data_IF_326539405149
#
_entry.id   IF_326539405149
#
_cell.length_a   1.000
_cell.length_b   1.000
_cell.length_c   1.000
_cell.angle_alpha   90.00
_cell.angle_beta   90.00
_cell.angle_gamma   90.00
#
_symmetry.space_group_name_H-M   'P 1'
#
loop_
_entity.id
_entity.type
_entity.pdbx_description
1 polymer ?
#
# COMPACT_ATOMS: atom_id res chain seq x y z
N UNK A 1 21.79 9.32 3.54
CA UNK A 1 20.84 10.59 3.20
C UNK A 1 19.77 10.77 3.56
N UNK A 2 19.40 10.58 4.47
CA UNK A 2 17.65 10.65 4.49
C UNK A 2 17.00 11.93 4.11
N UNK A 3 16.07 11.72 3.13
CA UNK A 3 15.29 13.11 2.91
C UNK A 3 14.20 13.30 3.97
N UNK A 4 14.39 13.84 5.09
CA UNK A 4 12.80 13.73 5.88
C UNK A 4 12.14 14.59 4.85
N UNK A 5 10.24 13.62 5.13
CA UNK A 5 9.85 14.51 4.48
C UNK A 5 8.82 14.16 5.81
N UNK A 6 8.48 15.67 6.12
CA UNK A 6 7.41 15.98 7.67
C UNK A 6 6.04 15.92 6.78
N UNK A 7 6.10 15.12 5.84
CA UNK A 7 4.58 14.80 5.64
C UNK A 7 4.07 14.57 7.36
N UNK A 8 3.22 15.74 8.07
CA UNK A 8 2.17 15.02 8.84
C UNK A 8 1.28 14.34 8.50
N UNK A 9 1.60 12.68 8.96
CA UNK A 9 0.51 12.22 8.66
C UNK A 9 -0.91 12.36 9.35
N UNK A 10 -1.70 13.66 8.73
CA UNK A 10 -2.57 13.77 8.64
C UNK A 10 -4.17 12.92 9.43
N UNK A 11 -3.64 11.51 8.91
CA UNK A 11 -4.47 10.74 9.40
C UNK A 11 -3.83 9.82 10.06
N UNK A 12 -4.51 8.65 10.50
CA UNK A 12 -3.94 7.52 11.38
C UNK A 12 -3.96 6.14 10.90
N UNK A 13 -5.43 6.23 9.58
CA UNK A 13 -5.27 5.04 9.03
C UNK A 13 -4.77 3.89 8.07
N UNK A 14 -4.39 3.36 7.55
CA UNK A 14 -4.08 2.68 6.61
C UNK A 14 -4.42 1.83 5.21
N UNK A 15 -3.69 1.49 4.56
CA UNK A 15 -4.19 0.38 3.41
C UNK A 15 -2.64 -0.87 3.36
N UNK A 16 -3.21 -1.94 3.70
CA UNK A 16 -2.30 -2.67 3.33
C UNK A 16 -2.43 -3.95 2.39
N UNK A 17 -1.33 -4.28 1.80
CA UNK A 17 -1.70 -5.75 1.14
C UNK A 17 -1.39 -6.93 2.59
N UNK A 18 -2.31 -7.51 3.10
CA UNK A 18 -2.64 -8.86 4.21
C UNK A 18 -3.03 -10.05 3.40
N UNK A 19 -2.94 -10.95 3.87
CA UNK A 19 -3.31 -12.27 3.97
C UNK A 19 -4.13 -12.51 2.17
N UNK A 20 -5.29 -12.67 1.45
CA UNK A 20 -5.52 -12.88 0.43
C UNK A 20 -4.59 -11.34 -0.46
N UNK A 21 -4.66 -10.46 0.19
CA UNK A 21 -4.36 -8.79 -0.56
C UNK A 21 -3.52 -8.60 -0.98
N UNK A 22 -2.35 -9.49 -0.71
CA UNK A 22 -0.57 -9.21 -0.86
C UNK A 22 -0.54 -9.65 -2.54
N UNK A 23 0.65 -8.28 -3.19
CA UNK A 23 1.17 -9.25 -4.47
C UNK A 23 1.60 -10.23 -4.49
N UNK A 24 0.90 -10.84 -5.81
CA UNK A 24 1.44 -11.94 -6.43
C UNK A 24 1.82 -12.20 -7.62
N UNK A 25 2.28 -13.14 -8.71
CA UNK A 25 2.79 -13.16 -9.88
C UNK A 25 2.59 -14.97 -9.75
N UNK A 26 1.61 -15.48 -10.50
CA UNK A 26 1.92 -16.91 -10.56
C UNK A 26 1.42 -17.42 -9.71
N UNK A 27 0.93 -17.04 -8.59
CA UNK A 27 0.11 -17.41 -7.23
C UNK A 27 1.33 -17.43 -6.56
N UNK A 28 1.96 -16.79 -6.74
CA UNK A 28 3.40 -16.60 -5.99
C UNK A 28 3.44 -14.87 -5.19
N UNK A 29 3.77 -15.03 -4.10
CA UNK A 29 4.17 -13.38 -3.50
C UNK A 29 5.57 -12.92 -4.82
N UNK A 30 5.43 -11.82 -4.70
CA UNK A 30 6.07 -10.85 -6.04
C UNK A 30 5.86 -9.44 -5.65
N UNK A 31 7.62 -8.56 -5.55
CA UNK A 31 7.62 -7.43 -5.69
C UNK A 31 6.97 -6.76 -6.92
N UNK A 32 6.25 -6.12 -7.07
CA UNK A 32 5.47 -4.97 -8.06
C UNK A 32 4.92 -3.39 -7.35
N UNK A 33 5.18 -2.49 -8.28
CA UNK A 33 4.51 -1.18 -7.98
C UNK A 33 3.31 -1.08 -7.49
N UNK A 34 3.10 -0.73 -6.33
CA UNK A 34 1.67 -0.52 -5.86
C UNK A 34 1.34 1.06 -5.69
N UNK A 35 0.38 1.31 -6.79
CA UNK A 35 -0.35 2.93 -7.33
C UNK A 35 -1.35 3.26 -5.70
N UNK A 36 -1.53 3.79 -4.76
CA UNK A 36 -2.33 4.45 -4.18
C UNK A 36 -2.63 6.47 -5.33
N UNK A 37 -3.85 5.82 -5.46
CA UNK A 37 -4.53 7.14 -6.32
C UNK A 37 -5.91 7.36 -5.45
N UNK A 38 -6.20 9.10 -5.45
CA UNK A 38 -7.05 9.46 -4.73
C UNK A 38 -8.59 8.82 -5.58
N UNK A 39 -9.44 8.49 -5.35
CA UNK A 39 -10.52 7.93 -6.04
C UNK A 39 -11.37 8.72 -6.51
N UNK A 40 -11.67 10.24 -6.19
CA UNK A 40 -12.61 11.44 -6.70
C UNK A 40 -11.39 12.16 -7.95
N UNK A 41 -10.54 12.28 -7.45
CA UNK A 41 -9.55 13.63 -8.47
C UNK A 41 -8.65 12.50 -9.64
N UNK A 42 -8.18 11.22 -9.10
CA UNK A 42 -7.26 10.10 -9.89
C UNK A 42 -5.73 11.04 -9.65
N UNK A 43 -5.64 11.50 -8.65
CA UNK A 43 -4.33 12.12 -8.39
C UNK A 43 -3.14 11.17 -7.57
N UNK A 44 -2.19 11.16 -7.95
CA UNK A 44 -1.43 10.20 -7.41
C UNK A 44 -1.05 10.58 -5.76
N UNK A 45 -1.50 10.09 -5.01
CA UNK A 45 -1.60 10.27 -3.74
C UNK A 45 -0.16 9.44 -3.13
N UNK A 46 0.28 8.34 -3.80
CA UNK A 46 1.52 7.63 -3.15
C UNK A 46 1.90 6.13 -4.13
N UNK A 47 3.22 6.29 -4.37
CA UNK A 47 3.72 4.60 -4.58
C UNK A 47 4.70 4.01 -3.82
N UNK A 48 3.96 2.92 -3.78
CA UNK A 48 5.02 1.77 -3.19
C UNK A 48 5.80 0.78 -3.86
N UNK A 49 6.62 0.05 -3.62
CA UNK A 49 7.17 -1.07 -3.85
C UNK A 49 6.70 -2.16 -3.11
N UNK A 50 6.39 -3.18 -3.48
CA UNK A 50 5.58 -4.69 -2.43
C UNK A 50 7.19 -5.08 -2.11
N UNK A 51 6.80 -5.94 -0.85
CA UNK A 51 8.25 -6.52 -0.15
C UNK A 51 8.03 -8.08 -1.45
N UNK A 52 9.62 -8.85 -1.41
CA UNK A 52 9.89 -9.93 -2.04
C UNK A 52 8.35 -10.66 -1.88
N UNK A 53 7.98 -10.58 -0.78
CA UNK A 53 7.02 -11.64 0.30
C UNK A 53 5.29 -10.78 -0.18
N UNK A 54 5.33 -9.88 -1.12
CA UNK A 54 4.17 -9.32 -1.35
C UNK A 54 3.65 -8.52 -0.52
N UNK A 55 4.20 -8.32 0.30
CA UNK A 55 3.50 -7.07 1.14
C UNK A 55 3.85 -6.08 0.79
N UNK A 56 2.69 -4.72 1.03
CA UNK A 56 2.87 -3.53 1.40
C UNK A 56 2.23 -2.63 2.28
N UNK A 57 2.58 -1.57 2.57
CA UNK A 57 2.03 -0.65 3.70
C UNK A 57 1.35 1.11 3.25
N UNK A 58 0.67 1.72 2.68
CA UNK A 58 0.51 3.26 3.04
C UNK A 58 -0.05 3.40 4.35
N UNK A 59 0.56 3.49 5.29
CA UNK A 59 0.66 4.52 6.60
C UNK A 59 0.07 6.43 6.41
N UNK A 60 -0.71 6.33 7.64
CA UNK A 60 -1.28 7.69 7.93
C UNK A 60 -1.71 8.64 6.67
N UNK A 61 -3.04 7.53 6.26
CA UNK A 61 -4.21 8.08 5.43
C UNK A 61 -5.30 8.71 6.20
N UNK A 62 -6.35 9.68 5.55
CA UNK A 62 -7.26 9.67 6.31
C UNK A 62 -8.41 8.97 5.90
N UNK A 63 -9.22 8.39 7.07
CA UNK A 63 -10.18 7.78 6.95
C UNK A 63 -11.41 7.77 6.45
N UNK A 64 -11.80 9.26 6.06
CA UNK A 64 -13.24 9.33 5.10
C UNK A 64 -12.60 9.23 4.02
N UNK A 65 -11.75 9.14 3.20
CA UNK A 65 -11.07 8.76 1.63
C UNK A 65 -10.99 7.72 1.43
N UNK A 66 -11.49 7.49 -0.07
CA UNK A 66 -11.29 6.47 -0.71
C UNK A 66 -10.25 6.76 -1.74
N UNK A 67 -9.54 5.63 -2.21
CA UNK A 67 -8.61 5.60 -2.68
C UNK A 67 -8.46 4.64 -4.04
N UNK A 68 -7.87 4.52 -5.56
CA UNK A 68 -7.66 3.85 -6.52
C UNK A 68 -6.46 2.49 -5.75
N UNK A 69 -6.22 1.78 -5.61
CA UNK A 69 -5.32 0.46 -5.51
C UNK A 69 -5.15 0.06 -6.50
N UNK A 70 -3.58 0.49 -7.11
CA UNK A 70 -3.35 -0.62 -8.45
C UNK A 70 -2.09 -0.72 -8.33
N UNK A 71 -1.97 -2.78 -7.85
CA UNK A 71 -0.35 -3.27 -8.72
C UNK A 71 -0.53 -3.12 -10.31
N UNK A 72 0.71 -2.72 -10.77
CA UNK A 72 0.70 -2.58 -11.94
C UNK A 72 2.59 -3.06 -12.18
N UNK A 73 2.44 -4.42 -13.19
CA UNK A 73 3.38 -5.11 -13.44
C UNK A 73 4.62 -4.08 -14.27
N UNK A 74 5.64 -4.04 -13.96
CA UNK A 74 6.59 -2.99 -14.52
C UNK A 74 7.18 -3.92 -15.56
N UNK A 75 6.95 -5.47 -15.40
CA UNK A 75 7.82 -6.13 -16.11
C UNK A 75 6.68 -6.71 -17.46
N UNK A 76 5.52 -6.03 -17.86
CA UNK A 76 4.50 -5.99 -18.21
C UNK A 76 4.33 -7.51 -19.38
N UNK A 77 4.47 -8.79 -17.77
CA UNK A 77 3.91 -10.36 -18.25
C UNK A 77 2.77 -10.13 -17.46
N UNK A 78 2.07 -9.26 -16.60
CA UNK A 78 0.32 -9.32 -16.61
C UNK A 78 0.03 -8.22 -16.62
N UNK A 79 -1.28 -8.24 -16.48
CA UNK A 79 -2.42 -6.88 -16.29
C UNK A 79 -2.30 -6.61 -15.04
N UNK A 80 -2.53 -5.40 -14.57
CA UNK A 80 -2.63 -4.29 -13.55
C UNK A 80 -4.37 -5.25 -12.88
N UNK A 81 -3.55 -5.01 -11.64
CA UNK A 81 -5.21 -5.17 -10.90
C UNK A 81 -5.32 -4.25 -9.97
N UNK A 82 -6.69 -3.92 -9.77
CA UNK A 82 -7.01 -2.79 -9.41
C UNK A 82 -7.82 -2.95 -8.31
N UNK A 83 -8.18 -2.30 -7.20
CA UNK A 83 -9.28 -2.27 -6.34
C UNK A 83 -10.09 -0.87 -6.17
N UNK A 84 -11.17 -0.51 -6.69
CA UNK A 84 -11.64 1.08 -6.55
C UNK A 84 -12.33 1.43 -5.24
N UNK A 85 -12.18 2.59 -4.61
CA UNK A 85 -13.14 3.21 -3.64
C UNK A 85 -12.62 2.30 -2.46
N UNK A 86 -11.41 2.14 -2.13
CA UNK A 86 -10.54 1.07 -1.14
C UNK A 86 -10.67 2.39 0.35
N UNK A 87 -11.57 2.28 1.16
CA UNK A 87 -11.37 2.24 2.84
C UNK A 87 -10.17 2.00 3.57
N UNK A 88 -9.29 2.88 3.66
CA UNK A 88 -7.97 2.59 4.44
C UNK A 88 -9.29 1.87 6.27
N UNK A 89 -8.12 1.04 6.63
CA UNK A 89 -8.48 0.75 7.78
C UNK A 89 -7.77 1.62 9.20
N UNK A 90 -8.66 1.32 10.51
CA UNK A 90 -8.66 2.80 11.30
C UNK A 90 -8.09 1.52 12.72
N UNK A 91 -8.13 0.31 12.12
CA UNK A 91 -7.74 -0.86 13.73
C UNK A 91 -6.81 -1.39 14.36
N UNK A 92 -5.48 -0.01 13.84
CA UNK A 92 -4.17 0.04 13.82
C UNK A 92 -4.05 1.18 14.24
N UNK A 93 -3.03 0.99 15.74
CA UNK A 93 -2.51 2.37 15.94
C UNK A 93 -1.13 2.62 15.02
N UNK A 94 -0.17 3.61 14.75
CA UNK A 94 0.38 3.79 13.99
C UNK A 94 1.80 2.99 14.50
N UNK A 95 1.92 3.06 15.95
CA UNK A 95 2.65 2.00 16.50
C UNK A 95 2.51 0.64 16.18
N UNK A 96 1.23 0.03 16.04
CA UNK A 96 1.25 -1.36 15.50
C UNK A 96 1.36 -1.50 14.12
N UNK A 97 0.99 -0.91 13.12
CA UNK A 97 1.56 -0.05 11.85
C UNK A 97 2.91 -0.22 11.51
N UNK A 98 3.52 0.34 12.27
CA UNK A 98 4.89 -0.05 12.25
C UNK A 98 5.54 -0.82 12.66
N UNK A 99 4.73 -1.84 13.77
CA UNK A 99 5.36 -3.28 13.75
C UNK A 99 4.76 -4.23 12.78
N UNK A 100 3.68 -4.18 12.39
CA UNK A 100 3.21 -4.80 11.32
C UNK A 100 4.64 -4.85 10.37
N UNK A 101 4.54 -3.70 9.28
CA UNK A 101 5.45 -3.39 8.90
C UNK A 101 6.75 -4.04 8.56
N UNK A 102 7.13 -3.78 10.11
CA UNK A 102 8.44 -4.58 10.14
C UNK A 102 8.82 -5.67 10.19
N UNK A 103 7.47 -6.34 10.92
CA UNK A 103 7.26 -7.89 11.06
C UNK A 103 7.09 -8.35 9.31
N UNK A 104 6.86 -7.99 8.01
CA UNK A 104 7.20 -8.28 7.13
C UNK A 104 8.38 -8.31 6.55
N UNK A 105 9.14 -7.16 7.31
CA UNK A 105 10.90 -6.93 6.17
C UNK A 105 11.84 -8.33 6.88
N UNK A 106 11.44 -8.65 8.05
CA UNK A 106 12.41 -9.71 8.86
C UNK A 106 12.65 -11.20 8.56
N UNK A 107 11.05 -11.33 7.56
CA UNK A 107 10.70 -13.23 6.84
C UNK A 107 11.01 -12.76 5.42
#
# INVERSE_FOLDING_TARGET
>A
MYLGINTVLSGTAYIAGAKDGIVTALGKPASRRVWLLDAQTMEIARVATSLPNGHYIFAGLNHDSEYLVMARDYKKEFEPFAWDYVKPADDLTVAEQQALWTSWQTN
#
